data_IF_310288562458
#
_entry.id   IF_310288562458
#
_cell.length_a   1.000
_cell.length_b   1.000
_cell.length_c   1.000
_cell.angle_alpha   90.00
_cell.angle_beta   90.00
_cell.angle_gamma   90.00
#
_symmetry.space_group_name_H-M   'P 1'
#
loop_
_entity.id
_entity.type
_entity.pdbx_description
1 polymer ?
#
# COMPACT_ATOMS: atom_id res chain seq x y z
N UNK A 1 31.50 16.60 27.18
CA UNK A 1 31.02 17.95 27.45
C UNK A 1 29.74 18.00 26.84
N UNK A 2 28.69 17.82 27.24
CA UNK A 2 27.05 17.94 26.95
C UNK A 2 26.78 19.05 26.54
N UNK A 3 27.05 19.50 25.57
CA UNK A 3 26.34 21.01 24.99
C UNK A 3 25.33 21.53 25.70
N UNK A 4 24.92 22.80 26.11
CA UNK A 4 23.62 22.82 26.14
C UNK A 4 22.85 23.07 25.58
N UNK A 5 21.86 22.79 24.70
CA UNK A 5 20.63 22.39 23.91
C UNK A 5 19.68 24.04 24.15
N UNK A 6 19.19 24.72 22.93
CA UNK A 6 18.44 25.24 23.60
C UNK A 6 17.31 24.83 22.97
N UNK A 7 16.51 24.39 24.65
CA UNK A 7 15.14 23.87 24.31
C UNK A 7 14.50 24.89 24.29
N UNK A 8 13.47 24.58 22.74
CA UNK A 8 12.50 25.54 22.39
C UNK A 8 10.71 24.69 23.23
N UNK A 9 10.22 25.46 23.26
CA UNK A 9 8.48 25.11 23.58
C UNK A 9 8.18 24.25 22.78
N UNK A 10 7.88 23.29 22.80
CA UNK A 10 6.94 22.33 21.76
C UNK A 10 5.65 22.63 20.95
N UNK A 11 4.63 23.65 22.09
CA UNK A 11 3.98 24.41 21.80
C UNK A 11 3.58 25.13 20.89
N UNK A 12 4.90 26.62 21.41
CA UNK A 12 5.05 27.80 20.56
C UNK A 12 6.16 28.01 19.97
N UNK A 13 7.00 27.30 20.14
CA UNK A 13 8.40 27.77 19.56
C UNK A 13 9.45 28.37 20.32
N UNK A 14 8.41 29.31 21.14
CA UNK A 14 9.61 30.35 22.11
C UNK A 14 10.52 29.13 22.93
N UNK A 15 11.95 30.23 23.63
CA UNK A 15 12.49 29.35 24.43
C UNK A 15 11.66 29.43 25.53
N UNK A 16 12.46 27.84 26.20
CA UNK A 16 11.60 27.98 27.52
C UNK A 16 12.84 28.06 28.64
N UNK A 17 12.68 28.20 30.08
CA UNK A 17 13.06 28.54 31.08
C UNK A 17 13.08 27.59 32.30
N UNK A 18 13.73 26.80 33.22
CA UNK A 18 13.79 26.22 34.30
C UNK A 18 13.15 27.11 35.62
N UNK A 19 11.94 26.71 35.85
CA UNK A 19 10.83 27.58 36.92
C UNK A 19 11.68 26.72 38.02
N UNK A 20 12.58 27.36 39.01
CA UNK A 20 12.80 26.43 40.25
C UNK A 20 11.53 26.36 41.16
N UNK A 21 10.40 27.20 41.06
CA UNK A 21 9.10 26.99 42.02
C UNK A 21 8.51 26.15 42.08
N UNK A 22 8.53 25.93 40.55
CA UNK A 22 7.76 23.92 40.24
C UNK A 22 8.40 22.98 39.79
N UNK A 23 9.53 23.30 39.74
CA UNK A 23 10.67 22.36 39.43
C UNK A 23 10.57 21.41 38.31
N UNK A 24 9.66 22.48 37.08
CA UNK A 24 9.76 22.26 35.72
C UNK A 24 9.95 23.49 34.93
N UNK A 25 10.36 22.67 33.41
CA UNK A 25 10.59 23.51 32.51
C UNK A 25 9.24 24.70 32.16
N UNK A 26 9.05 26.06 32.24
CA UNK A 26 8.15 26.65 31.85
C UNK A 26 8.22 27.38 30.72
N UNK A 27 7.17 27.92 30.00
CA UNK A 27 7.42 28.90 28.61
C UNK A 27 6.48 29.81 28.78
N UNK A 28 7.28 31.11 29.04
CA UNK A 28 7.16 32.43 29.30
C UNK A 28 6.36 33.13 28.11
N UNK A 29 5.86 32.34 27.25
CA UNK A 29 4.68 33.14 26.07
C UNK A 29 3.64 32.24 26.29
N UNK A 30 3.81 30.64 26.56
CA UNK A 30 2.29 30.30 26.15
C UNK A 30 1.97 29.70 27.70
N UNK A 31 2.94 29.87 29.14
CA UNK A 31 2.27 29.45 30.09
C UNK A 31 2.51 27.60 30.20
N UNK A 32 2.89 26.84 29.29
CA UNK A 32 3.42 25.51 29.03
C UNK A 32 4.26 25.44 30.49
N UNK A 33 3.99 24.14 31.13
CA UNK A 33 4.61 23.29 32.23
C UNK A 33 5.41 22.17 31.26
N UNK A 34 6.61 21.63 31.01
CA UNK A 34 7.15 20.29 31.16
C UNK A 34 7.99 19.98 31.74
N UNK A 35 8.12 18.51 32.10
CA UNK A 35 8.83 17.71 32.64
C UNK A 35 9.93 18.03 31.80
N UNK A 36 11.38 17.55 32.64
CA UNK A 36 12.46 17.99 31.93
C UNK A 36 12.64 15.91 31.26
N UNK A 37 12.13 15.40 31.46
CA UNK A 37 12.26 13.89 30.97
C UNK A 37 11.05 14.08 29.24
N UNK A 38 10.24 14.99 29.65
CA UNK A 38 9.14 15.36 28.49
C UNK A 38 10.38 15.92 27.53
N UNK A 39 11.01 16.50 27.84
CA UNK A 39 11.47 17.70 26.80
C UNK A 39 13.03 16.54 26.18
N UNK A 40 14.01 15.83 27.08
CA UNK A 40 15.12 15.48 26.64
C UNK A 40 14.70 14.33 25.54
N UNK A 41 13.36 13.47 26.10
CA UNK A 41 12.50 12.78 24.84
C UNK A 41 12.18 13.38 23.59
N UNK A 42 12.05 15.06 23.59
CA UNK A 42 11.38 15.64 22.48
C UNK A 42 12.78 15.62 21.65
N UNK A 43 13.86 16.10 21.99
CA UNK A 43 15.14 16.09 21.43
C UNK A 43 15.61 14.80 20.80
N UNK A 44 15.61 13.63 21.58
CA UNK A 44 16.18 12.29 20.87
C UNK A 44 14.97 11.81 19.74
N UNK A 45 13.97 12.21 19.80
CA UNK A 45 12.80 11.81 18.77
C UNK A 45 13.31 12.67 17.40
N UNK A 46 14.05 13.50 17.64
CA UNK A 46 15.09 14.55 16.19
C UNK A 46 16.20 13.94 15.77
N UNK A 47 16.34 13.10 16.23
CA UNK A 47 17.64 12.03 15.40
C UNK A 47 17.13 11.04 14.77
N UNK A 48 16.72 10.62 13.99
CA UNK A 48 16.32 9.78 13.20
C UNK A 48 17.46 8.72 12.91
N UNK A 49 17.15 7.62 13.27
CA UNK A 49 17.72 6.35 12.99
C UNK A 49 18.06 6.05 11.21
N UNK A 50 18.58 5.25 10.44
CA UNK A 50 18.95 5.33 9.35
C UNK A 50 17.85 4.06 9.36
N UNK A 51 17.53 3.96 7.96
CA UNK A 51 16.57 2.50 7.91
C UNK A 51 17.82 1.81 7.87
N UNK A 52 17.78 0.08 8.07
CA UNK A 52 18.23 -0.93 7.57
C UNK A 52 17.50 -1.66 6.49
N UNK A 53 18.19 -1.35 5.60
CA UNK A 53 17.25 -1.74 4.11
C UNK A 53 18.07 -3.42 3.25
N UNK A 54 17.96 -4.35 4.73
CA UNK A 54 17.99 -5.43 3.95
C UNK A 54 17.27 -6.32 3.16
N UNK A 55 16.75 -6.10 2.06
CA UNK A 55 15.64 -6.91 1.65
C UNK A 55 16.04 -8.35 0.74
N UNK A 56 15.59 -9.18 0.88
CA UNK A 56 15.66 -10.46 0.44
C UNK A 56 14.53 -10.66 -0.84
N UNK A 57 15.24 -10.61 -2.15
CA UNK A 57 14.53 -10.00 -3.47
C UNK A 57 14.80 -11.62 -4.08
N UNK A 58 14.63 -12.28 -3.56
CA UNK A 58 14.92 -13.37 -4.32
C UNK A 58 13.58 -13.91 -4.07
N UNK A 59 12.55 -14.09 -4.87
CA UNK A 59 11.40 -13.91 -4.60
C UNK A 59 10.45 -14.86 -5.87
N UNK A 60 10.20 -15.95 -5.75
CA UNK A 60 9.43 -17.09 -7.08
C UNK A 60 10.72 -18.70 -7.01
N UNK A 61 10.34 -19.77 -7.54
CA UNK A 61 11.02 -20.09 -8.25
C UNK A 61 11.67 -20.71 -9.26
N UNK A 62 12.64 -22.13 -9.33
CA UNK A 62 12.58 -21.77 -10.44
C UNK A 62 11.74 -23.45 -10.77
N UNK A 63 11.03 -23.47 -12.55
CA UNK A 63 10.86 -24.28 -13.09
C UNK A 63 11.47 -25.79 -13.03
N UNK A 64 10.73 -26.51 -12.81
CA UNK A 64 11.14 -28.25 -12.54
C UNK A 64 10.71 -28.80 -14.65
N UNK A 65 11.52 -29.29 -14.97
CA UNK A 65 11.29 -30.19 -16.09
C UNK A 65 10.16 -30.24 -16.52
N UNK A 66 9.65 -29.95 -17.43
CA UNK A 66 7.90 -30.37 -17.83
C UNK A 66 7.09 -29.61 -17.54
N UNK A 67 7.43 -28.69 -16.45
CA UNK A 67 6.22 -28.00 -15.67
C UNK A 67 5.55 -26.81 -16.88
N UNK A 68 6.65 -26.04 -17.88
CA UNK A 68 6.01 -25.53 -18.80
C UNK A 68 5.66 -26.07 -19.90
N UNK A 69 5.90 -27.17 -20.12
CA UNK A 69 5.33 -27.84 -21.78
C UNK A 69 4.34 -27.51 -22.45
N UNK A 70 3.16 -27.20 -21.56
CA UNK A 70 1.99 -26.72 -22.09
C UNK A 70 1.44 -25.44 -22.01
N UNK A 71 2.59 -24.48 -21.59
CA UNK A 71 2.67 -23.14 -21.58
C UNK A 71 3.21 -22.69 -22.58
N UNK A 72 2.27 -21.61 -23.11
CA UNK A 72 3.10 -20.49 -24.45
C UNK A 72 2.68 -19.40 -24.10
N UNK A 73 4.09 -18.27 -24.88
CA UNK A 73 3.96 -16.79 -24.24
C UNK A 73 3.34 -16.63 -25.65
N UNK A 74 2.80 -15.05 -25.30
CA UNK A 74 2.37 -14.45 -26.67
C UNK A 74 3.30 -12.95 -26.18
N UNK A 75 3.73 -12.34 -27.48
CA UNK A 75 3.89 -10.63 -27.30
C UNK A 75 2.84 -9.75 -27.90
N UNK A 76 2.43 -8.97 -27.04
CA UNK A 76 1.79 -7.77 -28.20
C UNK A 76 2.99 -6.51 -28.60
N UNK A 77 2.22 -6.92 -30.12
CA UNK A 77 3.26 -6.13 -30.76
C UNK A 77 3.11 -4.17 -30.60
N UNK A 78 1.77 -4.02 -30.38
CA UNK A 78 1.34 -2.45 -30.20
C UNK A 78 1.34 -2.33 -28.90
N UNK A 79 1.79 -3.13 -27.93
CA UNK A 79 1.45 -2.25 -26.27
C UNK A 79 2.77 -2.95 -25.65
N UNK A 80 3.44 -4.08 -26.15
CA UNK A 80 4.62 -4.70 -25.74
C UNK A 80 4.62 -6.00 -24.60
N UNK A 81 2.89 -5.82 -24.38
CA UNK A 81 2.66 -7.23 -23.02
C UNK A 81 3.00 -8.35 -23.47
N UNK A 82 3.59 -8.49 -22.93
CA UNK A 82 3.61 -10.62 -22.62
C UNK A 82 2.85 -11.00 -22.05
N UNK A 83 1.90 -12.01 -22.69
CA UNK A 83 1.49 -12.75 -21.71
C UNK A 83 1.62 -14.21 -21.87
N UNK A 84 0.86 -15.09 -20.62
CA UNK A 84 1.68 -16.50 -20.92
C UNK A 84 -0.35 -17.09 -20.76
N UNK A 85 -0.15 -18.11 -21.32
CA UNK A 85 -1.61 -19.10 -21.23
C UNK A 85 -1.03 -20.45 -21.40
N UNK A 86 -2.33 -21.51 -21.54
CA UNK A 86 -1.67 -23.22 -21.59
C UNK A 86 -2.81 -22.61 -23.20
N UNK A 87 -1.86 -24.04 -23.47
CA UNK A 87 -1.19 -24.60 -25.13
C UNK A 87 -3.14 -24.77 -25.60
N UNK A 88 -4.03 -24.83 -24.94
CA UNK A 88 -5.62 -24.76 -25.26
C UNK A 88 -6.27 -23.21 -25.43
N UNK A 89 -5.30 -22.65 -25.01
CA UNK A 89 -6.33 -21.48 -24.95
C UNK A 89 -5.57 -20.29 -25.86
N UNK A 90 -6.26 -20.06 -26.96
CA UNK A 90 -5.87 -19.07 -28.07
C UNK A 90 -6.03 -17.65 -27.69
N UNK A 91 -5.03 -17.42 -27.86
CA UNK A 91 -4.86 -15.91 -27.31
C UNK A 91 -4.46 -14.89 -28.64
N UNK A 92 -6.07 -14.36 -29.33
CA UNK A 92 -6.20 -14.06 -30.18
C UNK A 92 -6.30 -12.31 -30.08
N UNK A 93 -6.51 -11.97 -29.05
CA UNK A 93 -6.14 -10.47 -28.98
C UNK A 93 -5.38 -10.15 -27.19
N UNK A 94 -5.16 -9.29 -27.53
CA UNK A 94 -4.16 -8.36 -25.85
C UNK A 94 -4.85 -8.00 -24.80
N UNK A 95 -4.66 -8.63 -23.86
CA UNK A 95 -6.40 -8.58 -22.82
C UNK A 95 -6.14 -6.81 -22.42
N UNK A 96 -4.51 -6.20 -22.31
CA UNK A 96 -4.54 -4.63 -22.58
C UNK A 96 -4.82 -4.09 -22.91
N UNK A 97 -4.72 -4.07 -24.47
CA UNK A 97 -4.91 -3.23 -25.61
C UNK A 97 -6.00 -3.49 -26.44
N UNK A 98 -6.32 -4.64 -26.25
CA UNK A 98 -7.01 -5.25 -27.65
C UNK A 98 -6.87 -5.38 -28.78
N UNK A 99 -5.56 -5.50 -29.30
CA UNK A 99 -4.96 -5.68 -30.32
C UNK A 99 -4.17 -7.52 -30.72
N UNK A 100 -4.06 -7.40 -32.01
CA UNK A 100 -3.99 -8.98 -32.29
C UNK A 100 -2.52 -9.16 -31.48
N UNK A 101 -2.02 -10.29 -30.64
CA UNK A 101 -0.58 -10.74 -30.03
C UNK A 101 -0.20 -12.07 -31.04
N UNK A 102 0.89 -12.31 -30.69
CA UNK A 102 1.72 -13.21 -31.17
C UNK A 102 2.34 -14.49 -30.46
N UNK A 103 2.08 -15.54 -30.84
CA UNK A 103 2.61 -16.46 -30.29
C UNK A 103 4.26 -16.43 -30.08
N UNK A 104 5.18 -16.51 -29.25
CA UNK A 104 6.42 -16.00 -29.35
C UNK A 104 7.12 -17.59 -29.21
N UNK A 105 6.14 -18.83 -28.42
CA UNK A 105 6.41 -20.10 -28.43
C UNK A 105 6.43 -20.67 -26.95
N UNK A 106 7.30 -21.52 -26.73
CA UNK A 106 6.97 -22.10 -24.82
C UNK A 106 7.57 -21.37 -24.06
N UNK A 107 7.08 -20.97 -22.90
CA UNK A 107 7.36 -20.23 -21.62
C UNK A 107 8.55 -20.85 -21.34
N UNK A 108 10.11 -19.69 -21.01
CA UNK A 108 11.17 -20.26 -20.52
C UNK A 108 12.00 -18.85 -19.97
N UNK A 109 12.79 -19.18 -19.13
CA UNK A 109 13.37 -18.42 -18.71
C UNK A 109 13.02 -17.47 -17.70
N UNK A 110 11.49 -17.64 -17.28
CA UNK A 110 10.53 -16.68 -16.27
C UNK A 110 10.90 -17.37 -14.61
N UNK A 111 10.51 -16.47 -13.44
CA UNK A 111 10.75 -17.00 -12.42
C UNK A 111 8.76 -18.06 -12.54
N UNK A 112 8.75 -19.35 -11.47
CA UNK A 112 7.64 -19.33 -10.87
C UNK A 112 7.10 -18.92 -9.78
N UNK A 113 5.96 -18.47 -9.84
CA UNK A 113 5.38 -18.03 -9.22
C UNK A 113 5.37 -18.76 -7.40
N UNK A 114 4.98 -18.07 -6.45
CA UNK A 114 5.25 -19.12 -5.58
C UNK A 114 3.17 -19.06 -4.78
N UNK A 115 3.06 -18.50 -5.20
CA UNK A 115 1.09 -18.31 -4.77
C UNK A 115 0.42 -18.19 -6.16
N UNK A 116 -0.59 -18.42 -5.95
CA UNK A 116 -2.08 -17.70 -6.82
C UNK A 116 -2.94 -17.42 -5.83
N UNK A 117 -3.90 -16.64 -5.75
CA UNK A 117 -4.83 -16.06 -5.62
C UNK A 117 -5.96 -16.61 -6.91
N UNK A 118 -6.79 -17.32 -6.57
CA UNK A 118 -7.19 -17.90 -7.92
C UNK A 118 -8.66 -17.65 -8.22
N UNK A 119 -9.15 -17.42 -9.30
CA UNK A 119 -10.70 -16.72 -9.32
C UNK A 119 -11.85 -18.01 -8.71
N UNK A 120 -12.90 -16.83 -8.14
CA UNK A 120 -13.49 -17.36 -6.93
C UNK A 120 -14.77 -17.32 -7.88
N UNK A 121 -14.68 -16.48 -8.80
CA UNK A 121 -16.17 -16.64 -10.06
C UNK A 121 -15.52 -16.17 -11.35
N UNK A 122 -16.58 -17.26 -11.85
CA UNK A 122 -17.03 -17.92 -13.30
C UNK A 122 -17.13 -16.34 -13.64
N UNK A 123 -16.97 -16.10 -15.19
CA UNK A 123 -17.47 -15.76 -16.04
C UNK A 123 -18.49 -14.63 -15.94
N UNK A 124 -19.69 -15.62 -15.81
CA UNK A 124 -21.01 -15.79 -16.06
C UNK A 124 -21.20 -14.71 -14.62
N UNK A 125 -20.81 -15.11 -13.40
CA UNK A 125 -20.88 -14.35 -12.34
C UNK A 125 -20.35 -12.69 -11.75
N UNK A 126 -18.82 -12.95 -13.22
CA UNK A 126 -18.73 -11.17 -12.74
C UNK A 126 -19.61 -10.54 -13.58
N UNK A 127 -20.20 -10.78 -14.67
CA UNK A 127 -20.83 -10.09 -15.39
C UNK A 127 -22.08 -9.89 -14.82
N UNK A 128 -22.48 -10.73 -14.06
CA UNK A 128 -23.54 -10.33 -13.55
C UNK A 128 -23.19 -9.41 -12.44
N UNK A 129 -22.45 -9.46 -11.46
CA UNK A 129 -21.96 -8.36 -10.45
C UNK A 129 -21.78 -6.90 -11.40
N UNK A 130 -20.53 -7.12 -12.19
CA UNK A 130 -21.07 -5.62 -13.01
C UNK A 130 -21.75 -5.03 -13.71
N UNK A 131 -22.94 -5.73 -14.18
CA UNK A 131 -24.29 -5.52 -14.26
C UNK A 131 -24.99 -4.64 -13.07
N UNK A 132 -25.30 -5.47 -12.36
CA UNK A 132 -25.75 -4.83 -11.41
C UNK A 132 -25.01 -3.87 -10.26
N UNK A 133 -23.26 -3.58 -10.25
CA UNK A 133 -22.73 -2.44 -9.97
C UNK A 133 -23.22 -1.26 -10.70
N UNK A 134 -23.67 -1.22 -11.89
CA UNK A 134 -23.89 -0.43 -13.41
C UNK A 134 -25.24 0.10 -13.12
N UNK A 135 -26.57 -0.90 -12.43
CA UNK A 135 -27.67 -0.67 -12.34
C UNK A 135 -27.86 0.47 -11.52
N UNK A 136 -28.59 1.37 -11.90
CA UNK A 136 -29.59 2.59 -11.09
C UNK A 136 -28.63 4.26 -10.99
N UNK A 137 -27.29 3.81 -11.85
CA UNK A 137 -26.62 5.02 -12.30
C UNK A 137 -27.00 5.68 -13.24
N UNK A 138 -27.64 7.16 -12.90
CA UNK A 138 -28.12 8.02 -13.63
C UNK A 138 -27.30 8.49 -14.74
N UNK A 139 -25.75 9.14 -14.24
CA UNK A 139 -24.79 9.86 -14.90
C UNK A 139 -24.00 9.08 -15.66
N UNK A 140 -24.24 7.62 -15.41
CA UNK A 140 -23.01 6.45 -16.18
C UNK A 140 -23.28 6.78 -17.76
N UNK A 141 -22.42 6.74 -18.55
CA UNK A 141 -22.35 7.13 -19.67
C UNK A 141 -23.08 5.71 -20.75
N UNK A 142 -23.44 5.83 -21.90
CA UNK A 142 -24.14 4.61 -22.61
C UNK A 142 -23.22 3.35 -22.62
N UNK A 143 -22.09 4.16 -22.86
CA UNK A 143 -21.00 2.78 -23.36
C UNK A 143 -20.29 1.87 -21.90
N UNK A 144 -20.48 2.26 -21.07
CA UNK A 144 -20.44 1.07 -19.87
C UNK A 144 -21.75 0.28 -19.57
N UNK A 145 -22.89 0.80 -19.90
CA UNK A 145 -24.05 -0.38 -20.10
C UNK A 145 -24.46 -0.91 -21.43
N UNK A 146 -23.48 -0.69 -22.21
CA UNK A 146 -23.12 -1.90 -23.39
C UNK A 146 -22.85 -3.26 -23.31
N UNK A 147 -23.93 -4.20 -23.90
CA UNK A 147 -23.85 -5.46 -23.14
C UNK A 147 -22.94 -6.50 -23.82
N UNK A 148 -22.00 -5.33 -25.09
CA UNK A 148 -21.29 -6.18 -26.11
C UNK A 148 -20.09 -5.85 -25.10
N UNK A 149 -19.41 -4.80 -24.72
CA UNK A 149 -18.27 -4.07 -23.64
C UNK A 149 -18.41 -5.35 -22.92
N UNK A 150 -19.66 -5.52 -21.86
CA UNK A 150 -20.04 -6.34 -20.69
C UNK A 150 -19.50 -7.81 -20.99
N UNK A 151 -19.87 -8.43 -22.45
CA UNK A 151 -19.49 -9.35 -22.62
C UNK A 151 -17.92 -9.68 -23.18
N UNK A 152 -16.94 -9.06 -23.19
CA UNK A 152 -15.36 -8.41 -23.72
C UNK A 152 -14.62 -8.94 -22.40
N UNK A 153 -15.49 -9.44 -21.02
CA UNK A 153 -14.89 -9.62 -20.09
C UNK A 153 -14.13 -10.74 -19.66
N UNK A 154 -12.16 -10.27 -20.11
CA UNK A 154 -11.19 -11.71 -19.53
C UNK A 154 -10.96 -11.80 -18.37
N UNK A 155 -10.61 -13.09 -17.77
CA UNK A 155 -9.86 -13.26 -16.66
C UNK A 155 -8.26 -13.03 -16.79
N UNK A 156 -7.90 -12.45 -16.14
CA UNK A 156 -6.32 -12.53 -16.37
C UNK A 156 -5.53 -12.81 -14.69
N UNK A 157 -4.62 -13.23 -15.22
CA UNK A 157 -3.65 -12.89 -13.98
C UNK A 157 -2.72 -12.39 -14.06
N UNK A 158 -2.59 -11.37 -12.54
CA UNK A 158 -1.37 -10.31 -12.46
C UNK A 158 -0.29 -10.48 -11.70
N UNK A 159 0.86 -10.05 -12.11
CA UNK A 159 1.69 -10.76 -10.96
C UNK A 159 1.86 -9.41 -9.85
N UNK A 160 2.09 -9.52 -8.97
CA UNK A 160 2.54 -9.12 -7.72
C UNK A 160 3.73 -9.52 -6.89
N UNK A 161 4.50 -8.50 -6.11
CA UNK A 161 5.32 -8.71 -5.01
C UNK A 161 4.43 -8.47 -3.95
N UNK A 162 4.74 -9.31 -3.02
CA UNK A 162 4.09 -9.47 -1.60
C UNK A 162 5.35 -9.62 -0.61
N UNK A 163 5.29 -8.30 -0.17
CA UNK A 163 6.65 -8.01 1.07
C UNK A 163 6.58 -7.96 2.07
N UNK A 164 7.27 -9.04 3.27
CA UNK A 164 7.24 -8.95 4.39
C UNK A 164 8.04 -8.22 5.25
N UNK A 165 7.65 -7.49 5.79
CA UNK A 165 8.55 -6.47 7.17
C UNK A 165 8.59 -6.12 8.53
N UNK A 166 9.20 -5.68 8.64
CA UNK A 166 9.08 -4.97 10.45
C UNK A 166 9.27 -3.60 10.23
N UNK A 167 8.66 -2.69 10.95
CA UNK A 167 8.47 -1.12 11.37
C UNK A 167 8.74 -0.65 12.73
N UNK A 168 10.35 -0.14 13.21
CA UNK A 168 9.75 0.82 14.30
C UNK A 168 9.55 1.85 13.95
N UNK A 169 8.25 2.27 14.91
CA UNK A 169 7.99 4.11 14.92
C UNK A 169 7.76 4.46 16.19
N UNK A 170 8.34 5.85 16.13
CA UNK A 170 8.04 6.84 17.18
C UNK A 170 7.53 8.26 16.26
N UNK A 171 6.08 8.43 16.67
CA UNK A 171 5.49 9.48 16.33
C UNK A 171 5.01 10.28 17.24
N UNK A 172 4.80 11.72 16.77
CA UNK A 172 4.75 12.43 17.76
C UNK A 172 3.45 13.92 16.91
N UNK A 173 3.11 13.72 17.74
CA UNK A 173 1.51 14.80 17.38
C UNK A 173 1.00 15.78 18.39
N UNK A 174 0.60 17.22 18.00
CA UNK A 174 0.03 17.92 18.32
C UNK A 174 -1.21 17.50 18.47
N UNK A 175 -1.83 17.97 19.67
CA UNK A 175 -3.49 17.68 19.71
C UNK A 175 -3.64 18.57 20.59
N UNK A 176 -5.24 18.83 20.53
CA UNK A 176 -5.92 20.11 20.69
C UNK A 176 -6.97 19.51 21.35
N UNK A 177 -8.01 20.28 22.69
CA UNK A 177 -8.79 20.06 23.30
C UNK A 177 -9.87 21.31 23.48
N UNK A 178 -10.83 21.47 22.96
CA UNK A 178 -11.95 22.59 22.63
C UNK A 178 -12.67 22.71 24.01
N UNK A 179 -12.71 23.58 24.90
CA UNK A 179 -14.25 23.67 25.47
C UNK A 179 -15.17 25.09 25.42
N UNK A 180 -15.85 24.96 25.17
CA UNK A 180 -16.57 25.96 24.90
C UNK A 180 -17.63 26.63 26.32
N UNK A 181 -18.37 27.44 26.82
CA UNK A 181 -19.35 27.56 27.71
C UNK A 181 -19.60 29.39 27.78
N UNK A 182 -20.64 29.41 27.93
CA UNK A 182 -21.24 30.68 28.13
C UNK A 182 -21.72 31.48 29.60
N UNK A 183 -21.32 32.59 29.61
CA UNK A 183 -22.48 33.51 31.15
C UNK A 183 -23.46 34.63 30.30
N UNK A 184 -24.08 35.14 31.22
CA UNK A 184 -24.65 36.39 30.62
C UNK A 184 -24.14 37.33 29.71
N UNK A 185 -22.41 37.56 29.84
CA UNK A 185 -22.25 38.72 28.98
C UNK A 185 -21.26 37.89 28.16
N UNK A 186 -20.51 37.18 28.29
CA UNK A 186 -19.59 36.22 27.67
C UNK A 186 -19.78 34.85 27.10
N UNK A 187 -18.98 34.48 25.59
CA UNK A 187 -18.78 33.35 25.56
C UNK A 187 -17.34 33.39 25.17
N UNK A 188 -16.99 32.26 26.15
CA UNK A 188 -15.81 31.63 26.47
C UNK A 188 -15.28 29.67 25.63
N UNK A 189 -14.29 30.37 25.06
CA UNK A 189 -13.68 29.02 24.52
C UNK A 189 -12.46 28.78 25.02
N UNK A 190 -11.82 27.91 25.60
CA UNK A 190 -10.76 26.95 25.96
C UNK A 190 -9.83 26.04 25.01
N UNK A 191 -9.03 26.61 24.81
CA UNK A 191 -8.32 25.43 24.15
C UNK A 191 -6.70 25.12 24.48
N UNK A 192 -6.87 23.72 25.21
CA UNK A 192 -6.12 22.67 25.87
C UNK A 192 -5.13 22.60 24.40
N UNK A 193 -3.99 22.27 24.33
CA UNK A 193 -2.94 21.91 23.88
C UNK A 193 -1.66 20.61 24.42
N UNK A 194 -1.98 19.90 23.34
CA UNK A 194 -1.41 18.53 24.26
C UNK A 194 -0.31 18.40 23.13
N UNK A 195 1.06 17.27 23.62
CA UNK A 195 1.82 16.71 22.99
C UNK A 195 1.49 15.76 23.16
N UNK A 196 1.50 14.69 21.87
CA UNK A 196 1.17 13.18 22.07
C UNK A 196 1.54 12.27 21.61
N UNK A 197 2.30 11.22 22.07
CA UNK A 197 4.11 10.09 21.65
C UNK A 197 3.08 8.76 21.38
N UNK A 198 3.85 8.50 20.34
CA UNK A 198 3.18 6.60 19.80
C UNK A 198 4.35 6.24 19.64
N UNK A 199 4.95 5.16 19.71
CA UNK A 199 5.66 4.27 19.62
C UNK A 199 5.65 2.95 19.83
N UNK A 200 5.99 2.37 18.96
CA UNK A 200 6.20 0.57 19.40
C UNK A 200 6.88 0.11 17.41
N UNK A 201 6.62 -1.48 17.64
CA UNK A 201 6.23 -1.87 16.09
C UNK A 201 5.61 -2.86 15.93
N UNK A 202 5.76 -2.65 14.05
CA UNK A 202 4.79 -3.01 13.21
C UNK A 202 4.74 -4.04 12.30
N UNK A 203 4.51 -5.23 12.60
CA UNK A 203 4.85 -6.02 11.36
C UNK A 203 3.38 -6.93 10.35
N UNK A 204 4.23 -6.14 9.46
CA UNK A 204 3.64 -6.18 7.41
C UNK A 204 3.75 -7.16 7.03
N UNK A 205 3.17 -8.21 6.88
CA UNK A 205 2.52 -9.40 5.88
C UNK A 205 1.73 -9.08 4.59
N UNK A 206 2.93 -9.92 3.44
CA UNK A 206 2.13 -9.69 2.22
C UNK A 206 1.46 -8.10 1.45
N UNK A 207 2.67 -7.40 1.94
CA UNK A 207 2.26 -6.08 1.78
C UNK A 207 2.38 -6.10 -0.01
N UNK A 208 1.15 -5.77 -0.72
CA UNK A 208 1.66 -6.13 -2.84
C UNK A 208 2.22 -4.86 -3.22
N UNK A 209 3.21 -5.09 -3.55
CA UNK A 209 3.47 -4.38 -4.98
C UNK A 209 3.15 -4.55 -6.22
N UNK A 210 2.52 -4.07 -7.28
CA UNK A 210 2.11 -4.54 -8.68
C UNK A 210 3.56 -4.56 -9.40
N UNK A 211 3.78 -6.11 -9.99
CA UNK A 211 4.74 -6.39 -10.99
C UNK A 211 4.36 -5.73 -12.59
N UNK A 212 3.60 -5.43 -13.06
CA UNK A 212 3.58 -5.25 -14.27
C UNK A 212 3.24 -3.56 -14.54
N UNK A 213 3.81 -3.19 -15.17
CA UNK A 213 3.99 -1.64 -16.01
C UNK A 213 2.50 -1.41 -17.15
N UNK A 214 2.00 -2.71 -16.89
CA UNK A 214 0.56 -2.21 -17.78
C UNK A 214 -0.44 -2.24 -17.30
N UNK A 215 -0.61 -2.09 -16.14
CA UNK A 215 -1.77 -1.88 -14.81
C UNK A 215 -1.43 -0.51 -14.30
N UNK A 216 -2.55 0.35 -14.47
CA UNK A 216 -1.88 1.47 -13.62
C UNK A 216 -2.01 1.07 -12.31
N UNK A 217 -0.69 1.84 -12.01
CA UNK A 217 -0.73 1.06 -10.08
C UNK A 217 -2.38 1.55 -9.15
N UNK A 218 -2.30 3.01 -9.26
CA UNK A 218 -3.87 3.60 -8.45
C UNK A 218 -4.90 2.76 -9.01
N UNK A 219 -4.68 2.03 -9.98
CA UNK A 219 -6.44 1.11 -10.80
C UNK A 219 -6.39 0.04 -9.64
N UNK A 220 -4.79 -0.80 -9.29
CA UNK A 220 -4.17 -1.95 -8.73
C UNK A 220 -4.38 -1.76 -7.49
N UNK A 221 -3.90 -0.87 -7.19
CA UNK A 221 -3.97 -0.02 -5.15
C UNK A 221 -5.70 0.01 -4.79
N UNK A 222 -6.37 0.48 -5.55
CA UNK A 222 -7.83 0.54 -5.45
C UNK A 222 -8.59 -0.56 -5.35
N UNK A 223 -8.32 -1.69 -5.74
CA UNK A 223 -9.07 -3.03 -5.80
C UNK A 223 -8.48 -3.78 -4.32
N UNK A 224 -7.32 -3.07 -3.64
CA UNK A 224 -7.09 -3.65 -2.04
C UNK A 224 -8.11 -3.42 -1.57
N UNK A 225 -8.05 -4.05 0.14
CA UNK A 225 -7.21 -5.49 0.37
C UNK A 225 -7.48 -6.71 -0.23
N UNK A 226 -6.51 -7.71 -1.47
CA UNK A 226 -6.74 -8.93 -1.15
C UNK A 226 -6.91 -10.04 -0.36
N UNK A 227 -7.81 -10.94 -0.33
CA UNK A 227 -7.93 -11.76 0.85
C UNK A 227 -6.46 -12.86 0.56
N UNK A 228 -5.90 -12.68 1.31
CA UNK A 228 -4.10 -13.76 1.13
C UNK A 228 -5.03 -15.23 2.13
N UNK A 229 -5.80 -15.35 2.43
CA UNK A 229 -6.66 -16.49 2.83
C UNK A 229 -6.75 -17.37 2.42
N UNK A 230 -6.94 -16.26 1.04
CA UNK A 230 -7.60 -17.35 -0.25
C UNK A 230 -6.15 -17.79 -1.43
N UNK A 231 -4.97 -17.25 -1.01
CA UNK A 231 -3.60 -18.08 -1.70
C UNK A 231 -3.48 -19.47 -1.44
N UNK A 232 -3.07 -19.68 -2.47
CA UNK A 232 -2.61 -20.89 -2.71
C UNK A 232 -1.20 -21.54 -3.26
N UNK A 233 -0.73 -22.71 -3.06
CA UNK A 233 0.74 -22.68 -3.67
C UNK A 233 0.52 -22.65 -5.52
N UNK A 234 1.22 -21.81 -6.15
CA UNK A 234 1.26 -21.94 -7.61
C UNK A 234 1.26 -23.60 -8.08
N UNK A 235 0.18 -23.93 -9.27
CA UNK A 235 0.29 -24.60 -9.84
C UNK A 235 -0.25 -24.15 -11.37
N UNK A 236 0.15 -24.55 -12.71
CA UNK A 236 0.09 -24.30 -14.10
C UNK A 236 -1.39 -24.90 -14.30
N UNK A 237 -2.14 -25.79 -13.17
CA UNK A 237 -3.31 -25.63 -13.96
C UNK A 237 -4.59 -24.70 -13.43
N UNK A 238 -3.86 -23.72 -12.78
CA UNK A 238 -4.76 -22.32 -12.37
C UNK A 238 -5.00 -21.67 -14.02
N UNK A 239 -4.14 -21.36 -14.82
CA UNK A 239 -4.11 -20.80 -15.70
C UNK A 239 -4.92 -21.58 -16.94
N UNK A 240 -5.12 -22.74 -16.83
CA UNK A 240 -5.86 -23.12 -17.37
C UNK A 240 -7.44 -22.45 -17.82
N UNK A 241 -7.64 -22.24 -19.32
CA UNK A 241 -8.59 -21.40 -19.25
C UNK A 241 -8.28 -19.87 -18.93
N UNK A 242 -7.36 -19.28 -18.52
CA UNK A 242 -7.12 -17.91 -18.55
C UNK A 242 -5.43 -17.14 -18.94
N UNK A 243 -5.34 -15.95 -19.24
CA UNK A 243 -4.20 -15.39 -19.28
C UNK A 243 -3.08 -15.12 -17.94
N UNK A 244 -2.22 -15.20 -17.96
CA UNK A 244 -1.32 -14.47 -16.92
C UNK A 244 -0.28 -13.26 -17.55
N UNK A 245 -0.36 -11.99 -17.03
CA UNK A 245 0.48 -11.07 -17.26
C UNK A 245 2.15 -11.53 -17.15
N UNK A 246 3.07 -11.50 -17.61
CA UNK A 246 4.00 -11.24 -17.20
C UNK A 246 4.87 -10.43 -16.44
N UNK A 247 5.23 -10.50 -15.51
CA UNK A 247 5.77 -9.28 -14.77
C UNK A 247 7.23 -8.21 -15.52
N UNK A 248 7.36 -7.22 -15.69
CA UNK A 248 8.16 -6.48 -16.67
C UNK A 248 9.14 -5.13 -15.06
N UNK A 249 8.63 -5.43 -13.87
CA UNK A 249 9.01 -4.79 -13.04
C UNK A 249 9.35 -5.85 -12.11
N UNK A 250 10.75 -5.82 -11.49
CA UNK A 250 11.18 -6.98 -10.82
C UNK A 250 11.24 -6.64 -9.50
N UNK A 251 11.20 -7.34 -8.19
CA UNK A 251 11.20 -7.23 -7.15
C UNK A 251 12.45 -6.26 -6.57
N UNK A 252 13.30 -6.32 -6.81
CA UNK A 252 13.99 -4.83 -6.38
C UNK A 252 13.80 -3.62 -6.53
N UNK A 253 13.36 -3.28 -7.84
CA UNK A 253 12.81 -2.31 -8.42
C UNK A 253 11.73 -1.91 -7.78
N UNK A 254 10.81 -2.99 -7.18
CA UNK A 254 9.23 -2.70 -6.03
C UNK A 254 9.49 -2.42 -4.84
N UNK A 255 11.02 -2.41 -4.60
CA UNK A 255 11.35 -1.96 -2.89
C UNK A 255 11.01 -0.48 -2.12
N UNK A 256 11.10 0.49 -3.37
CA UNK A 256 11.22 1.30 -2.87
C UNK A 256 9.51 2.13 -2.45
N UNK A 257 8.89 1.46 -3.77
CA UNK A 257 7.29 1.32 -3.12
C UNK A 257 6.84 0.83 -2.29
N UNK A 258 7.17 -0.56 -1.96
CA UNK A 258 7.02 -1.35 -1.00
C UNK A 258 6.93 -0.50 0.58
N UNK A 259 8.66 0.19 0.47
CA UNK A 259 9.11 0.76 1.54
C UNK A 259 7.69 2.17 2.07
N UNK A 260 7.56 2.69 0.99
CA UNK A 260 6.83 4.15 0.93
C UNK A 260 5.08 3.31 1.39
N UNK A 261 4.88 2.55 0.87
CA UNK A 261 3.53 1.96 1.52
C UNK A 261 3.84 1.56 3.19
N UNK A 262 4.61 1.04 3.35
CA UNK A 262 4.61 0.59 4.49
C UNK A 262 4.81 1.50 5.71
N UNK A 263 5.73 2.89 5.24
CA UNK A 263 5.76 4.14 5.88
C UNK A 263 4.25 4.91 6.27
N UNK A 264 3.24 4.98 5.32
CA UNK A 264 1.85 4.76 4.92
C UNK A 264 1.32 4.68 5.92
N UNK A 265 1.34 3.80 5.43
CA UNK A 265 0.26 2.46 6.77
C UNK A 265 0.89 2.60 8.39
N UNK A 266 2.00 2.35 8.10
CA UNK A 266 2.22 2.70 9.64
C UNK A 266 1.89 3.93 10.66
N UNK A 267 2.48 5.34 10.05
CA UNK A 267 1.82 6.79 10.04
C UNK A 267 0.11 6.07 10.40
N UNK A 268 -0.63 5.57 9.45
CA UNK A 268 -2.35 5.48 9.50
C UNK A 268 -2.67 5.29 10.69
N UNK A 269 -1.96 3.62 10.96
CA UNK A 269 -2.33 3.01 12.40
C UNK A 269 -1.77 3.53 13.19
N UNK A 270 -0.48 4.46 13.62
CA UNK A 270 -0.28 5.24 14.91
C UNK A 270 -1.09 6.35 15.04
N UNK A 271 -1.63 7.08 13.51
CA UNK A 271 -2.53 8.35 13.92
C UNK A 271 -4.01 7.94 14.42
N UNK A 272 -4.59 6.52 13.78
CA UNK A 272 -5.81 6.30 14.38
C UNK A 272 -6.30 5.70 15.87
N UNK A 273 -4.57 5.42 16.71
CA UNK A 273 -4.41 5.51 18.46
C UNK A 273 -5.02 6.54 18.80
N UNK A 274 -4.55 7.88 18.70
CA UNK A 274 -4.81 9.55 18.76
C UNK A 274 -6.04 9.77 19.01
N UNK A 275 -7.05 9.44 19.98
CA UNK A 275 -8.39 9.81 20.40
C UNK A 275 -8.45 10.62 21.07
N UNK A 276 -10.24 11.10 21.07
CA UNK A 276 -10.25 11.95 22.39
C UNK A 276 -9.88 13.37 22.04
N UNK A 277 -9.46 13.68 21.11
CA UNK A 277 -8.86 15.55 20.51
C UNK A 277 -9.55 16.21 19.43
N UNK A 278 -10.13 17.53 19.49
CA UNK A 278 -10.53 18.15 18.59
C UNK A 278 -9.80 18.44 17.32
N UNK A 279 -8.69 18.72 17.56
CA UNK A 279 -7.65 18.80 16.37
C UNK A 279 -6.72 17.41 16.83
N UNK A 280 -5.86 16.89 15.52
CA UNK A 280 -4.44 16.15 15.94
C UNK A 280 -3.88 16.39 14.45
N UNK A 281 -2.57 16.83 14.55
CA UNK A 281 -1.46 16.83 13.69
C UNK A 281 0.07 16.49 13.99
N UNK A 282 0.37 15.61 13.15
CA UNK A 282 1.50 14.79 13.00
C UNK A 282 2.28 16.12 13.30
N UNK A 283 3.41 16.31 14.04
CA UNK A 283 4.75 17.11 14.00
C UNK A 283 6.30 16.47 13.84
N UNK A 284 6.07 15.32 14.09
CA UNK A 284 7.24 14.24 13.59
C UNK A 284 7.12 12.65 13.47
N UNK A 285 7.47 12.47 12.61
CA UNK A 285 7.33 10.47 12.50
C UNK A 285 8.86 10.19 12.04
N UNK A 286 9.24 9.28 13.30
CA UNK A 286 10.95 8.51 12.85
C UNK A 286 10.24 7.40 12.48
N UNK A 287 10.25 6.60 11.33
CA UNK A 287 9.83 5.24 10.98
C UNK A 287 11.06 4.52 10.47
N UNK A 288 11.42 3.23 10.91
CA UNK A 288 13.00 2.97 10.68
C UNK A 288 11.99 1.31 10.46
N UNK A 289 12.17 1.21 9.00
CA UNK A 289 12.23 -0.42 8.51
C UNK A 289 12.93 -0.86 8.28
N UNK A 290 12.78 -2.01 8.44
CA UNK A 290 13.74 -3.23 9.34
C UNK A 290 13.81 -4.41 7.59
N UNK A 291 14.69 -4.80 6.84
CA UNK A 291 14.65 -5.41 5.86
C UNK A 291 13.63 -6.79 5.72
N UNK A 292 13.19 -6.99 4.10
CA UNK A 292 12.18 -7.88 4.97
C UNK A 292 12.58 -9.49 3.61
N UNK A 293 11.45 -9.93 3.48
CA UNK A 293 11.20 -10.49 2.29
C UNK A 293 9.96 -10.56 1.35
N UNK A 294 10.77 -10.50 -0.05
CA UNK A 294 9.61 -10.78 -1.15
C UNK A 294 9.57 -11.87 -1.49
N UNK A 295 7.99 -12.19 -1.73
CA UNK A 295 7.79 -13.64 -2.54
C UNK A 295 7.24 -13.20 -3.86
N UNK A 296 6.25 -13.84 -4.70
CA UNK A 296 6.00 -13.92 -6.55
C UNK A 296 4.48 -14.72 -5.94
N UNK A 297 3.47 -13.63 -6.26
CA UNK A 297 2.58 -14.04 -6.61
C UNK A 297 1.79 -13.79 -7.35
N UNK A 298 0.51 -14.58 -8.45
CA UNK A 298 -0.25 -14.31 -9.17
C UNK A 298 -1.54 -14.04 -8.62
N UNK A 299 -2.28 -12.91 -9.50
CA UNK A 299 -3.84 -12.27 -8.14
C UNK A 299 -4.72 -12.43 -9.86
N UNK A 300 -5.47 -13.39 -9.96
CA UNK A 300 -6.48 -13.37 -10.78
C UNK A 300 -7.47 -12.30 -10.47
N UNK A 301 -7.65 -11.14 -11.89
CA UNK A 301 -8.51 -10.33 -12.10
C UNK A 301 -9.34 -10.58 -13.21
N UNK A 302 -10.50 -9.77 -13.14
CA UNK A 302 -11.12 -9.84 -14.34
C UNK A 302 -11.32 -8.40 -15.04
N UNK A 303 -10.47 -8.53 -16.27
CA UNK A 303 -10.34 -7.29 -17.07
C UNK A 303 -11.48 -7.11 -17.76
N UNK A 304 -12.17 -5.76 -17.92
CA UNK A 304 -12.95 -5.04 -19.16
C UNK A 304 -12.47 -3.96 -19.69
N UNK A 305 -12.28 -3.71 -21.02
CA UNK A 305 -11.82 -2.56 -21.66
C UNK A 305 -13.11 -2.00 -21.96
N UNK A 306 -12.92 -0.67 -21.81
CA UNK A 306 -14.02 0.26 -22.60
C UNK A 306 -12.81 0.99 -23.82
N UNK A 307 -13.30 0.90 -25.33
CA UNK A 307 -12.19 1.81 -25.90
C UNK A 307 -12.80 3.70 -25.87
N UNK A 308 -12.31 3.94 -25.88
CA UNK A 308 -12.56 5.44 -26.42
C UNK A 308 -12.01 5.99 -27.52
#
# INVERSE_FOLDING_TARGET
MQTLQEYKCPCCGGAIAFDSGIQKMKCPYCDTEFDMETLASYDDGLNGKQDNMNWETSAGGEWQEGETDGLRSYVCKSCGGEIVGDENTAATACPFCGNPVVMMGQLSGELKPDFVIPFKLDKKAAKAGLQKHLTGKRLLPKIFKDQNHIDEIKGIYVPFWLFDTEADAQVRYRATKVRTWSDSDYDYTETSHFLVRRGGSIAFENVPVDGSSKMADDLMESIEPYNFADAVDFQTAYLAGYFADKYDVTAEQSVERANERVKRSTEEAFASTVQGYATVTTESSNIELHGGKAKYALTGMPCIRYGF
#
